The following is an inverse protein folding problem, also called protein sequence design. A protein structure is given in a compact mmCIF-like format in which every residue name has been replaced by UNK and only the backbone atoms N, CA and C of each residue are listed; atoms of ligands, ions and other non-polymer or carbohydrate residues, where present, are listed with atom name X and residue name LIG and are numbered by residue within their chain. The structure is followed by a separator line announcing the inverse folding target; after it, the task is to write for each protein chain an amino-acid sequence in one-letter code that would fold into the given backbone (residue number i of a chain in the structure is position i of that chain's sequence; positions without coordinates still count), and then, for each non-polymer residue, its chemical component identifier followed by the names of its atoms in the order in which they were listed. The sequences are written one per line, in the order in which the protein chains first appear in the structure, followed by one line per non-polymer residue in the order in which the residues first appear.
data_IF_900914621498
#
_entry.id   IF_900914621498
#
_cell.length_a   1.000
_cell.length_b   1.000
_cell.length_c   1.000
_cell.angle_alpha   90.00
_cell.angle_beta   90.00
_cell.angle_gamma   90.00
#
_symmetry.space_group_name_H-M   'P 1'
#
loop_
_entity.id
_entity.type
_entity.pdbx_description
1 polymer ?
#
# COMPACT_ATOMS: atom_id res chain seq x y z
N UNK A 1 -5.91 8.83 -20.28
CA UNK A 1 -6.70 7.78 -19.20
C UNK A 1 -5.52 7.75 -18.01
N UNK A 2 -6.14 7.88 -16.38
CA UNK A 2 -5.24 7.81 -15.31
C UNK A 2 -5.27 6.48 -14.74
N UNK A 3 -6.02 5.18 -14.98
CA UNK A 3 -6.22 3.97 -15.14
C UNK A 3 -5.77 2.96 -15.91
N UNK A 4 -5.58 2.15 -15.42
CA UNK A 4 -5.96 0.74 -16.43
C UNK A 4 -6.47 -0.64 -16.05
N UNK A 5 -7.11 -1.08 -16.89
CA UNK A 5 -8.09 -2.28 -16.27
C UNK A 5 -7.19 -3.67 -16.72
N UNK A 6 -7.24 -4.74 -15.84
CA UNK A 6 -6.89 -5.96 -16.30
C UNK A 6 -8.37 -6.79 -16.26
N UNK A 7 -7.75 -7.75 -16.86
CA UNK A 7 -9.11 -8.56 -17.26
C UNK A 7 -8.10 -10.28 -17.08
N UNK A 8 -9.03 -11.11 -15.70
CA UNK A 8 -8.60 -12.76 -15.78
C UNK A 8 -9.42 -13.25 -14.91
N UNK A 9 -9.84 -14.51 -15.47
CA UNK A 9 -11.12 -15.53 -15.31
C UNK A 9 -12.20 -14.77 -14.77
N UNK A 10 -12.44 -13.72 -15.84
CA UNK A 10 -13.66 -13.27 -15.68
C UNK A 10 -13.80 -11.80 -14.71
N UNK A 11 -12.77 -11.83 -14.10
CA UNK A 11 -12.68 -10.39 -13.16
C UNK A 11 -12.15 -8.93 -13.80
N UNK A 12 -12.58 -8.16 -14.01
CA UNK A 12 -12.32 -6.67 -14.53
C UNK A 12 -11.92 -5.90 -13.30
N UNK A 13 -10.60 -5.90 -12.85
CA UNK A 13 -10.41 -5.45 -11.88
C UNK A 13 -9.22 -3.38 -12.56
N UNK A 14 -10.10 -2.14 -11.93
CA UNK A 14 -9.22 -0.90 -12.30
C UNK A 14 -7.81 -0.60 -11.49
N UNK A 15 -7.29 -0.60 -12.01
CA UNK A 15 -6.03 0.17 -10.97
C UNK A 15 -5.74 1.18 -10.87
N UNK A 16 -5.57 2.11 -10.17
CA UNK A 16 -5.38 3.74 -9.98
C UNK A 16 -3.73 3.81 -9.68
N UNK A 17 -2.93 4.68 -10.25
CA UNK A 17 -1.64 5.41 -9.27
C UNK A 17 -1.38 6.56 -9.20
N UNK A 18 -1.15 7.29 -7.65
CA UNK A 18 -1.32 8.59 -7.39
C UNK A 18 -0.24 9.34 -6.54
N UNK A 19 -0.18 10.23 -5.91
CA UNK A 19 0.66 10.50 -5.24
C UNK A 19 0.54 12.21 -4.60
N UNK A 20 0.34 12.21 -3.45
CA UNK A 20 0.89 13.13 -2.27
C UNK A 20 1.94 14.14 -2.41
N UNK A 21 2.72 13.69 -3.50
CA UNK A 21 4.53 13.93 -3.09
C UNK A 21 4.64 14.15 -4.50
N UNK A 22 5.48 15.56 -4.71
CA UNK A 22 6.23 15.74 -5.61
C UNK A 22 7.59 16.08 -5.53
N UNK A 23 8.71 14.82 -5.74
CA UNK A 23 9.56 14.77 -4.94
C UNK A 23 10.61 15.90 -5.12
N UNK A 24 11.42 16.60 -3.99
CA UNK A 24 11.65 17.38 -3.83
C UNK A 24 12.98 17.93 -4.62
N UNK A 25 13.51 17.05 -5.68
CA UNK A 25 14.60 17.91 -6.70
C UNK A 25 13.67 17.63 -8.32
N UNK A 26 13.13 16.82 -7.82
CA UNK A 26 11.51 17.06 -9.00
C UNK A 26 11.56 18.30 -9.20
N UNK A 27 11.02 19.48 -8.44
CA UNK A 27 10.99 20.46 -8.06
C UNK A 27 11.38 21.26 -8.88
N UNK A 28 13.09 20.95 -9.11
CA UNK A 28 13.89 21.45 -10.13
C UNK A 28 13.81 21.05 -11.56
N UNK A 29 13.17 19.77 -12.04
CA UNK A 29 13.51 18.90 -12.69
C UNK A 29 12.00 19.35 -13.72
N UNK A 30 10.77 19.14 -13.17
CA UNK A 30 9.83 19.94 -13.53
C UNK A 30 9.72 21.29 -13.99
N UNK A 31 10.63 21.43 -15.32
CA UNK A 31 10.72 22.72 -15.92
C UNK A 31 9.25 23.75 -16.72
N UNK A 32 8.20 22.71 -16.31
CA UNK A 32 6.65 23.05 -16.53
C UNK A 32 6.75 24.19 -15.23
N UNK A 33 5.31 25.06 -15.79
CA UNK A 33 4.67 25.87 -14.77
C UNK A 33 3.88 24.70 -13.77
N UNK A 34 3.68 25.36 -13.14
CA UNK A 34 2.88 24.45 -11.58
C UNK A 34 1.45 23.79 -12.17
N UNK A 35 0.65 24.43 -12.86
CA UNK A 35 -0.68 24.26 -13.67
C UNK A 35 0.26 23.74 -14.74
N UNK A 36 0.98 23.21 -15.73
CA UNK A 36 1.40 22.23 -16.53
C UNK A 36 2.01 20.71 -16.00
N UNK A 37 2.66 20.90 -14.96
CA UNK A 37 3.01 19.87 -14.04
C UNK A 37 1.73 18.84 -13.12
N UNK A 38 0.67 19.86 -12.90
CA UNK A 38 -0.44 19.35 -12.43
C UNK A 38 -1.23 18.53 -13.56
N UNK A 39 -0.94 18.24 -14.34
CA UNK A 39 -1.46 17.69 -15.61
C UNK A 39 -1.19 16.16 -15.78
N UNK A 40 0.54 16.34 -15.51
CA UNK A 40 1.17 14.91 -15.71
C UNK A 40 1.56 14.36 -14.54
N UNK A 41 0.95 14.54 -13.67
CA UNK A 41 0.74 13.84 -12.31
C UNK A 41 -0.61 13.43 -11.80
N UNK A 42 -1.36 12.33 -11.46
CA UNK A 42 -2.35 12.26 -10.47
C UNK A 42 -2.13 12.43 -9.32
N UNK A 43 -3.09 13.42 -8.86
CA UNK A 43 -3.04 13.60 -7.35
C UNK A 43 -3.90 12.79 -6.29
N UNK A 44 -3.62 12.30 -5.28
CA UNK A 44 -4.45 11.28 -4.61
C UNK A 44 -5.65 11.93 -4.02
N UNK A 45 -5.65 13.51 -3.63
CA UNK A 45 -7.02 14.25 -3.54
C UNK A 45 -7.94 13.88 -4.83
N UNK A 46 -7.83 14.16 -5.73
CA UNK A 46 -8.69 13.86 -7.00
C UNK A 46 -9.28 12.56 -7.46
N UNK A 47 -8.10 11.52 -6.87
CA UNK A 47 -8.87 10.11 -6.66
C UNK A 47 -9.82 9.55 -6.49
N UNK A 48 -10.83 9.59 -5.20
CA UNK A 48 -12.01 9.96 -4.54
C UNK A 48 -12.57 9.73 -6.10
N UNK A 49 -13.05 11.02 -6.89
CA UNK A 49 -14.13 10.79 -7.51
C UNK A 49 -14.02 10.38 -9.40
N UNK A 50 -12.39 9.38 -9.01
CA UNK A 50 -12.36 8.67 -10.11
C UNK A 50 -12.61 7.04 -9.81
N UNK A 51 -12.45 7.10 -8.82
CA UNK A 51 -13.10 5.69 -7.78
C UNK A 51 -14.16 5.40 -7.97
N UNK A 52 -15.38 7.16 -7.57
CA UNK A 52 -16.51 6.77 -7.49
C UNK A 52 -16.93 6.45 -8.88
N UNK A 53 -16.74 7.28 -10.05
CA UNK A 53 -17.01 6.99 -11.26
C UNK A 53 -16.76 5.23 -12.14
N UNK A 54 -15.29 4.89 -11.81
CA UNK A 54 -14.72 3.36 -12.05
C UNK A 54 -15.69 2.32 -11.33
N UNK A 55 -15.88 2.52 -9.94
CA UNK A 55 -16.70 1.69 -9.03
C UNK A 55 -18.15 1.90 -9.53
N UNK A 56 -18.66 2.66 -10.11
CA UNK A 56 -20.26 2.75 -10.50
C UNK A 56 -20.51 2.07 -12.39
N UNK A 57 -19.41 1.64 -12.59
CA UNK A 57 -19.29 0.96 -13.83
C UNK A 57 -20.09 -0.56 -13.53
N UNK A 58 -20.69 -1.14 -14.35
CA UNK A 58 -21.51 -2.78 -14.60
C UNK A 58 -20.66 -3.37 -15.08
N UNK A 59 -19.11 -3.22 -15.23
CA UNK A 59 -18.46 -3.75 -15.86
C UNK A 59 -16.80 -3.87 -15.11
N UNK A 60 -16.82 -3.17 -14.03
CA UNK A 60 -15.56 -3.23 -13.43
C UNK A 60 -16.08 -4.18 -11.75
N UNK A 61 -15.50 -4.86 -11.57
CA UNK A 61 -15.81 -5.81 -10.48
C UNK A 61 -15.17 -5.16 -8.99
N UNK A 62 -13.98 -4.33 -9.39
CA UNK A 62 -13.28 -3.72 -8.18
C UNK A 62 -12.39 -2.87 -8.72
N UNK A 63 -12.00 -1.99 -7.83
CA UNK A 63 -11.14 -0.63 -8.13
C UNK A 63 -9.99 -1.15 -6.96
N UNK A 64 -8.38 -0.93 -7.53
CA UNK A 64 -7.55 -0.88 -6.43
C UNK A 64 -6.77 0.23 -6.42
N UNK A 65 -6.40 0.88 -5.76
CA UNK A 65 -5.16 2.22 -5.82
C UNK A 65 -4.29 2.20 -5.37
N UNK A 66 -3.06 2.49 -6.26
CA UNK A 66 -1.52 2.58 -5.88
C UNK A 66 -1.50 3.50 -4.90
N UNK A 67 -0.55 3.91 -3.62
CA UNK A 67 -0.84 5.32 -3.49
C UNK A 67 0.77 5.93 -3.00
N UNK A 68 1.54 6.69 -3.32
CA UNK A 68 2.90 7.26 -2.99
C UNK A 68 2.54 8.16 -2.27
N UNK A 69 2.76 8.03 -0.69
CA UNK A 69 2.40 9.36 0.33
C UNK A 69 3.00 8.74 1.53
N UNK A 70 3.21 9.79 2.61
CA UNK A 70 3.41 10.05 3.93
C UNK A 70 4.85 10.41 3.63
N UNK A 71 5.17 10.21 4.55
CA UNK A 71 7.00 10.40 5.24
C UNK A 71 7.56 9.18 5.29
N UNK A 72 9.28 9.76 4.56
CA UNK A 72 10.27 8.90 4.67
C UNK A 72 10.55 8.24 6.23
N UNK A 73 10.92 7.36 5.96
CA UNK A 73 11.66 6.63 7.36
C UNK A 73 10.93 6.77 8.34
N UNK A 74 9.35 6.74 8.53
CA UNK A 74 8.23 7.16 9.75
C UNK A 74 7.54 5.77 9.34
N UNK A 75 7.30 5.30 10.92
CA UNK A 75 6.95 4.01 10.72
C UNK A 75 5.12 3.89 11.15
N UNK A 76 5.19 5.18 11.29
CA UNK A 76 3.13 5.17 11.23
C UNK A 76 2.93 6.12 10.17
N UNK A 77 1.48 6.05 10.08
CA UNK A 77 0.94 6.73 8.61
C UNK A 77 0.72 8.26 9.37
N UNK A 78 1.08 9.40 9.16
CA UNK A 78 -0.10 10.52 9.61
C UNK A 78 -1.77 10.60 9.07
N UNK A 79 -1.71 11.05 10.18
CA UNK A 79 -3.62 11.33 10.10
C UNK A 79 -4.27 12.02 8.89
N UNK A 80 -3.79 12.39 8.08
CA UNK A 80 -4.14 12.94 6.94
C UNK A 80 -3.83 11.85 6.02
N UNK A 81 -3.08 11.22 6.00
CA UNK A 81 -2.74 9.87 4.85
C UNK A 81 -3.93 8.68 5.49
N UNK A 82 -4.14 8.53 6.59
CA UNK A 82 -5.25 7.81 7.18
C UNK A 82 -6.84 8.36 6.68
N UNK A 83 -6.89 9.81 6.49
CA UNK A 83 -8.10 10.35 6.43
C UNK A 83 -8.40 9.78 4.77
N UNK A 84 -7.37 10.45 4.07
CA UNK A 84 -7.35 10.17 2.67
C UNK A 84 -7.54 8.41 2.52
N UNK A 85 -7.24 7.45 2.86
CA UNK A 85 -7.37 6.01 2.56
C UNK A 85 -8.48 6.10 3.19
N UNK A 86 -9.24 6.20 4.16
CA UNK A 86 -10.72 6.13 4.08
C UNK A 86 -11.61 6.87 3.22
N UNK A 87 -11.43 7.95 2.76
CA UNK A 87 -11.94 8.70 1.52
C UNK A 87 -11.88 7.36 0.30
N UNK A 88 -11.03 7.17 -0.19
CA UNK A 88 -10.53 6.38 -1.19
C UNK A 88 -11.57 5.04 -1.04
N UNK A 89 -11.76 4.53 -0.16
CA UNK A 89 -12.31 3.24 0.27
C UNK A 89 -13.49 3.52 0.27
N UNK A 90 -14.24 4.46 0.88
CA UNK A 90 -15.92 4.91 1.16
C UNK A 90 -15.74 5.18 -0.54
N UNK A 91 -15.26 5.50 -1.46
CA UNK A 91 -15.98 6.18 -2.76
C UNK A 91 -15.74 5.59 -3.72
N UNK A 92 -15.41 3.88 -3.30
CA UNK A 92 -15.87 2.57 -3.95
C UNK A 92 -14.15 1.37 -4.18
N UNK A 93 -13.15 2.35 -3.93
CA UNK A 93 -11.95 1.32 -3.74
C UNK A 93 -12.64 0.02 -3.19
N UNK A 94 -12.07 -0.92 -3.68
CA UNK A 94 -11.77 -2.63 -2.74
C UNK A 94 -10.52 -2.28 -1.74
N UNK A 95 -9.42 -1.79 -2.86
CA UNK A 95 -8.42 -1.49 -1.61
C UNK A 95 -7.42 -0.43 -1.76
N UNK A 96 -6.49 -0.22 -0.89
CA UNK A 96 -5.23 0.98 -1.17
C UNK A 96 -3.83 0.33 -1.11
N UNK A 97 -3.04 0.61 -1.55
CA UNK A 97 -1.89 -0.11 -1.56
C UNK A 97 -0.88 0.90 -1.63
N UNK A 98 -0.54 1.64 -0.48
CA UNK A 98 0.67 2.64 0.23
C UNK A 98 2.10 2.08 0.03
N UNK A 99 2.52 3.09 -0.49
CA UNK A 99 4.08 3.14 -0.40
C UNK A 99 4.99 4.12 -0.68
N UNK A 100 6.40 4.22 -0.47
CA UNK A 100 7.02 5.59 -0.40
C UNK A 100 7.81 5.92 1.13
N UNK A 101 7.08 5.19 2.37
CA UNK A 101 7.95 5.70 3.38
C UNK A 101 9.15 4.93 3.58
N UNK A 102 9.62 3.92 2.65
CA UNK A 102 10.61 3.24 2.31
C UNK A 102 10.68 2.14 3.74
N UNK A 103 9.92 2.09 4.81
CA UNK A 103 9.49 1.24 5.98
C UNK A 103 8.28 1.13 6.09
N UNK A 104 8.56 -0.53 6.31
CA UNK A 104 7.02 -1.18 6.79
C UNK A 104 6.11 -0.12 7.74
N UNK A 105 4.57 0.29 7.24
CA UNK A 105 3.71 0.53 8.19
C UNK A 105 2.22 0.06 8.65
N UNK A 106 1.64 0.08 9.79
CA UNK A 106 0.55 -0.36 9.78
C UNK A 106 -0.39 -1.03 8.56
N UNK A 107 -0.74 -1.48 8.43
CA UNK A 107 -1.95 -1.95 7.80
C UNK A 107 -3.70 -2.11 8.57
N UNK A 108 -4.84 -1.98 7.70
CA UNK A 108 -5.54 -1.54 8.05
C UNK A 108 -7.14 -2.19 7.28
N UNK A 109 -7.55 -3.26 7.76
CA UNK A 109 -8.98 -3.84 7.42
C UNK A 109 -9.78 -2.47 7.80
N UNK A 110 -10.76 -1.81 7.09
CA UNK A 110 -11.75 -1.23 7.12
C UNK A 110 -13.19 -1.52 6.75
N UNK A 111 -14.14 -1.42 6.82
CA UNK A 111 -15.93 -1.35 6.65
C UNK A 111 -16.16 0.01 6.28
N UNK A 112 -16.29 0.46 5.27
CA UNK A 112 -16.90 1.51 4.59
C UNK A 112 -18.54 1.39 4.89
N UNK A 113 -18.47 3.11 4.40
CA UNK A 113 -20.20 3.96 5.39
C UNK A 113 -20.99 3.08 4.60
N UNK A 114 -21.05 2.73 3.02
CA UNK A 114 -22.15 1.63 2.38
C UNK A 114 -21.80 -0.03 2.94
N UNK A 115 -20.89 -0.50 3.64
CA UNK A 115 -20.66 -1.71 4.08
C UNK A 115 -19.94 -2.87 3.70
N UNK A 116 -18.91 -2.23 2.86
CA UNK A 116 -18.04 -3.18 2.13
C UNK A 116 -16.94 -2.96 3.00
N UNK A 117 -16.23 -4.46 3.38
CA UNK A 117 -14.62 -5.16 3.85
C UNK A 117 -13.77 -4.47 2.77
N UNK A 118 -12.95 -3.49 3.45
CA UNK A 118 -11.90 -3.21 2.05
C UNK A 118 -10.96 -2.56 3.31
N UNK A 119 -9.54 -2.54 2.56
CA UNK A 119 -8.04 -2.67 2.74
C UNK A 119 -7.27 -1.60 2.86
N UNK A 120 -6.57 -1.23 3.56
CA UNK A 120 -5.03 -0.30 3.10
C UNK A 120 -3.77 -0.88 3.90
N UNK A 121 -3.41 -0.87 3.07
CA UNK A 121 -1.78 -1.01 3.59
C UNK A 121 -1.05 0.58 3.35
N UNK A 122 -0.64 0.83 4.51
CA UNK A 122 -0.08 2.42 4.59
C UNK A 122 1.48 2.66 3.33
N UNK A 123 2.20 0.99 3.97
CA UNK A 123 3.69 0.89 3.23
C UNK A 123 3.77 0.25 3.21
N UNK A 124 4.61 -1.16 2.19
CA UNK A 124 4.79 -2.68 2.02
C UNK A 124 6.02 -2.11 2.63
N UNK A 125 6.93 -1.21 2.65
CA UNK A 125 8.60 -1.19 2.45
C UNK A 125 9.17 -0.96 1.64
N UNK A 126 10.31 -1.65 0.95
CA UNK A 126 11.38 -1.14 0.00
C UNK A 126 12.15 -2.19 -0.79
N UNK A 127 10.89 -3.22 -1.18
CA UNK A 127 11.24 -3.88 -1.64
C UNK A 127 12.71 -4.13 -3.07
N UNK A 128 12.45 -2.86 -3.42
CA UNK A 128 13.51 -2.86 -4.79
C UNK A 128 14.74 -1.92 -4.70
N UNK A 129 14.07 -1.28 -3.72
CA UNK A 129 15.03 0.34 -4.22
C UNK A 129 15.84 -0.02 -3.75
N UNK A 130 16.40 -0.57 -2.85
CA UNK A 130 17.78 -0.86 -2.20
C UNK A 130 18.23 -0.07 -1.08
N UNK A 131 17.43 0.89 -0.82
CA UNK A 131 17.56 1.78 0.38
C UNK A 131 18.15 1.54 2.11
N UNK A 132 17.81 0.00 2.07
CA UNK A 132 18.35 -0.42 3.10
C UNK A 132 19.88 -1.05 3.00
N UNK A 133 20.23 -0.80 1.70
CA UNK A 133 21.64 -0.94 1.08
C UNK A 133 22.54 0.47 1.56
N UNK A 134 22.09 1.19 1.08
CA UNK A 134 22.72 2.76 2.06
C UNK A 134 22.66 3.20 3.39
N UNK A 135 22.42 2.01 4.10
CA UNK A 135 22.36 2.66 5.47
C UNK A 135 22.55 0.87 6.37
N UNK A 136 23.41 0.46 6.50
CA UNK A 136 23.74 -1.09 6.94
C UNK A 136 23.24 -1.15 8.28
N UNK A 137 23.17 0.57 9.03
CA UNK A 137 23.07 0.11 10.72
C UNK A 137 21.41 0.41 10.87
N UNK A 138 20.19 0.21 9.51
CA UNK A 138 18.94 0.98 9.53
C UNK A 138 18.56 -0.10 9.17
N UNK A 139 18.30 -1.44 10.01
CA UNK A 139 17.20 -2.25 10.32
C UNK A 139 15.82 -2.38 9.63
N UNK A 140 15.23 -0.84 9.90
CA UNK A 140 14.32 -0.93 9.44
C UNK A 140 13.80 -0.83 7.95
N UNK A 141 14.96 -0.51 7.16
CA UNK A 141 14.80 -0.29 5.77
C UNK A 141 15.37 -1.72 5.05
N UNK A 142 15.63 -2.81 5.53
CA UNK A 142 15.75 -3.90 5.27
C UNK A 142 14.54 -4.88 5.06
N UNK A 143 13.36 -4.79 5.54
CA UNK A 143 12.47 -5.39 5.72
C UNK A 143 11.23 -5.09 4.71
N UNK A 144 10.89 -5.72 4.04
CA UNK A 144 9.62 -5.32 3.37
C UNK A 144 8.77 -6.24 3.46
N UNK A 145 7.26 -5.88 2.29
CA UNK A 145 6.60 -7.37 3.04
C UNK A 145 5.52 -7.36 1.10
N UNK A 146 5.43 -8.88 0.89
CA UNK A 146 4.26 -8.89 0.28
C UNK A 146 2.90 -9.67 0.60
N UNK A 147 2.17 -8.75 0.10
CA UNK A 147 0.68 -8.74 0.25
C UNK A 147 -0.22 -9.76 -0.54
N UNK A 148 -0.66 -10.78 -0.03
CA UNK A 148 -1.68 -11.68 -0.75
C UNK A 148 -3.22 -10.94 -0.55
N UNK A 149 -3.62 -10.68 -1.08
CA UNK A 149 -5.32 -10.08 -1.39
C UNK A 149 -6.14 -10.63 -1.90
N UNK A 150 -7.05 -11.67 -0.84
CA UNK A 150 -8.19 -11.99 -1.71
C UNK A 150 -8.92 -11.48 -1.56
N UNK A 151 -9.72 -11.42 -2.89
CA UNK A 151 -11.03 -10.57 -3.14
C UNK A 151 -12.07 -11.72 -3.37
N UNK A 152 -13.32 -11.35 -3.08
CA UNK A 152 -14.61 -12.24 -3.01
C UNK A 152 -15.79 -11.32 -3.94
N UNK A 153 -16.29 -11.38 -5.18
CA UNK A 153 -17.00 -11.17 -5.47
C UNK A 153 -18.37 -11.32 -5.01
N UNK A 154 -19.06 -10.15 -4.66
CA UNK A 154 -20.58 -10.17 -4.63
C UNK A 154 -21.23 -9.41 -5.21
N UNK A 155 -22.62 -9.87 -4.94
CA UNK A 155 -23.59 -9.28 -5.73
C UNK A 155 -25.20 -8.72 -5.66
N UNK A 156 -25.64 -8.25 -5.89
CA UNK A 156 -27.44 -7.72 -5.47
C UNK A 156 -27.87 -7.60 -6.91
N UNK A 157 -29.30 -7.70 -7.04
CA UNK A 157 -29.98 -7.51 -8.23
C UNK A 157 -31.29 -6.28 -7.16
N UNK A 158 -31.00 -5.04 -8.29
CA UNK A 158 -31.42 -3.69 -8.19
C UNK A 158 -33.11 -3.37 -8.13
N UNK A 159 -33.76 -2.39 -7.71
CA UNK A 159 -35.18 -2.60 -7.98
C UNK A 159 -35.86 -2.77 -9.56
N UNK A 160 -34.59 -2.36 -10.61
CA UNK A 160 -35.02 -2.85 -11.96
C UNK A 160 -34.50 -3.98 -12.75
N UNK A 161 -34.35 -5.17 -12.03
CA UNK A 161 -33.57 -5.73 -11.96
C UNK A 161 -32.22 -6.48 -12.77
N UNK A 162 -31.47 -5.05 -12.44
CA UNK A 162 -30.01 -5.16 -12.86
C UNK A 162 -29.25 -5.83 -12.09
N UNK A 163 -28.09 -6.50 -12.49
CA UNK A 163 -27.65 -7.79 -11.17
C UNK A 163 -26.13 -6.36 -11.18
N UNK A 164 -26.37 -5.85 -9.96
CA UNK A 164 -24.49 -4.68 -9.60
C UNK A 164 -23.72 -6.22 -8.63
N UNK A 165 -22.65 -5.91 -9.33
CA UNK A 165 -21.36 -6.94 -8.43
C UNK A 165 -20.34 -5.34 -7.99
N UNK A 166 -19.87 -6.24 -6.77
CA UNK A 166 -18.64 -5.58 -6.52
C UNK A 166 -17.72 -6.72 -5.64
N UNK A 167 -16.84 -6.44 -5.74
CA UNK A 167 -15.30 -6.41 -4.24
C UNK A 167 -15.49 -6.52 -3.34
N UNK A 168 -14.95 -7.56 -2.26
CA UNK A 168 -15.12 -7.36 -1.10
C UNK A 168 -13.47 -7.64 -0.55
N UNK A 169 -12.80 -7.59 0.20
CA UNK A 169 -11.12 -7.88 1.10
C UNK A 169 -12.00 -8.80 2.20
N UNK A 170 -11.50 -10.40 1.25
CA UNK A 170 -12.27 -11.69 2.23
C UNK A 170 -10.75 -11.90 3.12
N UNK A 171 -9.61 -11.78 2.41
CA UNK A 171 -8.46 -12.35 3.62
C UNK A 171 -7.12 -11.85 2.92
N UNK A 172 -6.24 -11.48 4.02
CA UNK A 172 -4.62 -10.83 3.38
C UNK A 172 -3.61 -11.37 3.86
N UNK A 173 -2.67 -12.06 3.67
CA UNK A 173 -1.57 -12.53 3.79
C UNK A 173 -0.51 -11.67 3.60
N UNK A 174 0.66 -12.36 4.49
CA UNK A 174 2.00 -10.75 4.03
C UNK A 174 2.99 -12.20 4.01
N UNK A 175 3.96 -12.07 3.08
CA UNK A 175 5.11 -12.48 3.38
C UNK A 175 6.46 -11.67 3.18
N UNK A 176 6.79 -11.27 4.45
CA UNK A 176 8.00 -10.41 5.07
C UNK A 176 9.11 -10.58 4.13
N UNK A 177 9.68 -10.22 3.64
CA UNK A 177 10.90 -10.08 3.36
C UNK A 177 11.90 -9.33 3.13
N UNK A 178 13.23 -10.07 3.73
CA UNK A 178 14.68 -9.54 4.07
C UNK A 178 15.17 -8.88 2.70
N UNK A 179 16.01 -8.15 2.90
CA UNK A 179 16.81 -7.35 1.82
C UNK A 179 18.63 -7.86 2.44
N UNK A 180 19.23 -9.08 1.90
CA UNK A 180 20.49 -9.89 2.36
C UNK A 180 21.49 -9.60 1.48
N UNK A 181 22.82 -9.47 2.03
CA UNK A 181 24.29 -9.65 1.30
C UNK A 181 24.53 -10.70 1.42
N UNK A 182 25.05 -11.39 -0.09
CA UNK A 182 25.47 -12.47 -0.72
C UNK A 182 26.42 -12.90 -0.77
N UNK A 183 27.28 -13.55 -0.69
CA UNK A 183 28.90 -13.44 -1.35
C UNK A 183 28.47 -14.13 -2.70
N UNK A 184 28.80 -14.11 -3.85
CA UNK A 184 28.69 -15.21 -5.05
C UNK A 184 29.62 -15.00 -5.81
N UNK A 185 30.39 -16.10 -5.71
CA UNK A 185 32.38 -15.96 -6.37
C UNK A 185 32.99 -14.61 -6.18
N UNK A 186 33.18 -14.29 -4.99
CA UNK A 186 33.84 -13.38 -4.36
C UNK A 186 32.86 -11.68 -4.98
N UNK A 187 32.03 -11.62 -5.49
CA UNK A 187 31.04 -10.79 -5.68
C UNK A 187 29.75 -10.68 -4.84
N UNK A 188 29.83 -9.32 -3.75
CA UNK A 188 28.46 -9.33 -2.87
C UNK A 188 27.50 -8.96 -4.15
N UNK A 189 26.45 -10.00 -3.86
CA UNK A 189 25.03 -9.93 -4.64
C UNK A 189 23.82 -9.35 -3.71
N UNK A 190 23.26 -8.47 -3.97
CA UNK A 190 21.64 -8.39 -3.36
C UNK A 190 20.65 -9.56 -3.32
N UNK A 191 20.43 -9.93 -2.60
CA UNK A 191 18.98 -10.74 -2.45
C UNK A 191 17.96 -10.45 -1.79
N UNK A 192 17.11 -10.66 -2.01
CA UNK A 192 15.55 -10.59 -1.27
C UNK A 192 15.48 -11.88 -1.28
N UNK A 193 14.87 -12.19 0.10
CA UNK A 193 14.67 -13.75 0.67
C UNK A 193 13.30 -13.77 1.44
N UNK A 194 12.65 -14.49 1.40
CA UNK A 194 11.71 -14.74 2.39
C UNK A 194 12.73 -14.11 4.15
N UNK A 195 11.82 -14.21 5.28
CA UNK A 195 12.96 -13.98 6.25
C UNK A 195 12.75 -15.42 6.90
N UNK A 196 12.02 -16.17 6.88
CA UNK A 196 12.18 -17.12 7.40
C UNK A 196 13.15 -18.25 7.20
N UNK A 197 13.76 -17.35 5.24
CA UNK A 197 14.71 -18.51 4.84
C UNK A 197 16.15 -17.60 5.03
N UNK A 198 16.02 -16.55 6.14
CA UNK A 198 17.41 -15.93 6.69
C UNK A 198 17.81 -16.42 8.03
N UNK A 199 18.86 -16.80 8.10
CA UNK A 199 19.48 -17.12 9.27
C UNK A 199 19.31 -16.00 10.29
N UNK A 200 18.77 -16.18 11.98
CA UNK A 200 18.94 -15.35 12.57
C UNK A 200 19.50 -14.07 13.12
N UNK A 201 20.72 -13.89 12.59
CA UNK A 201 21.16 -12.80 12.90
C UNK A 201 20.96 -12.01 11.87
N UNK A 202 20.29 -12.26 10.93
CA UNK A 202 19.59 -11.16 9.65
C UNK A 202 18.39 -10.35 10.20
N UNK A 203 17.55 -9.97 8.69
CA UNK A 203 16.36 -9.48 9.48
C UNK A 203 15.07 -10.25 10.42
N UNK A 204 15.67 -11.68 10.73
CA UNK A 204 14.82 -12.20 11.49
C UNK A 204 14.27 -11.49 12.91
N UNK A 205 15.18 -10.58 13.28
CA UNK A 205 14.76 -9.97 14.95
C UNK A 205 14.00 -9.08 14.71
N UNK A 206 13.93 -8.74 13.04
CA UNK A 206 13.08 -7.45 12.75
C UNK A 206 11.80 -7.90 12.36
N UNK A 207 11.44 -9.16 12.31
CA UNK A 207 10.55 -10.06 11.54
C UNK A 207 8.99 -9.73 12.53
N UNK A 208 9.81 -9.96 13.89
CA UNK A 208 8.50 -9.33 15.08
C UNK A 208 7.79 -8.43 15.21
N UNK A 209 8.53 -7.27 14.93
CA UNK A 209 7.49 -5.92 14.76
C UNK A 209 6.79 -5.58 13.73
N UNK A 210 7.33 -5.78 12.07
CA UNK A 210 6.59 -5.70 10.93
C UNK A 210 5.91 -6.70 11.30
N UNK A 211 5.20 -7.50 11.39
CA UNK A 211 4.56 -8.64 11.77
C UNK A 211 3.45 -7.99 13.01
N UNK A 212 3.45 -7.20 13.74
CA UNK A 212 2.78 -6.16 14.96
C UNK A 212 2.44 -5.29 14.07
N UNK A 213 3.04 -4.91 13.01
CA UNK A 213 2.66 -3.21 12.57
C UNK A 213 1.54 -3.88 11.10
N UNK A 214 1.28 -5.22 10.67
CA UNK A 214 0.54 -5.55 9.32
C UNK A 214 -0.46 -6.57 9.81
N UNK A 215 -0.71 -7.20 11.37
CA UNK A 215 -1.66 -7.95 11.78
C UNK A 215 -2.01 -7.22 12.73
N UNK A 216 -2.20 -6.08 13.66
CA UNK A 216 -3.19 -5.31 14.31
C UNK A 216 -4.37 -4.89 13.71
N UNK A 217 -5.53 -5.85 14.14
CA UNK A 217 -6.65 -5.48 13.84
C UNK A 217 -7.14 -4.14 14.76
N UNK A 218 -6.24 -3.84 15.77
CA UNK A 218 -6.50 -2.96 16.68
C UNK A 218 -5.52 -1.61 16.68
N UNK A 219 -6.08 -1.12 15.65
CA UNK A 219 -5.51 0.79 15.88
C UNK A 219 -5.05 1.48 17.15
N UNK A 220 -5.70 0.85 18.25
CA UNK A 220 -5.54 1.07 19.91
C UNK A 220 -4.04 1.26 19.81
N UNK A 221 -3.14 0.46 19.57
CA UNK A 221 -1.72 0.60 20.13
C UNK A 221 -0.62 1.71 19.61
N UNK A 222 -1.57 2.48 18.70
CA UNK A 222 -0.70 4.00 18.12
C UNK A 222 -0.90 4.79 19.24
N UNK A 223 -1.60 5.30 20.05
CA UNK A 223 -2.08 5.91 21.83
C UNK A 223 -1.15 5.14 21.94
N UNK A 224 -0.12 4.19 22.92
CA UNK A 224 0.29 3.17 23.73
C UNK A 224 1.85 3.44 23.03
N UNK A 225 2.36 4.05 21.93
CA UNK A 225 3.63 3.78 21.43
C UNK A 225 4.86 4.90 22.20
N UNK A 226 4.04 5.89 22.54
CA UNK A 226 4.75 6.55 23.33
C UNK A 226 6.07 5.92 23.92
N UNK A 227 5.57 4.46 24.47
CA UNK A 227 6.25 3.49 26.02
C UNK A 227 7.28 3.19 25.63
N UNK A 228 7.62 2.50 24.27
CA UNK A 228 9.05 2.12 23.93
C UNK A 228 9.85 2.79 23.42
N UNK A 229 10.60 3.75 24.55
CA UNK A 229 12.03 4.19 24.56
C UNK A 229 13.18 3.91 25.48
N UNK A 230 12.66 2.83 25.95
CA UNK A 230 13.40 2.47 27.25
C UNK A 230 13.68 0.37 26.77
N UNK A 231 14.23 0.65 26.31
CA UNK A 231 15.17 -0.89 26.09
C UNK A 231 16.11 -0.51 25.32
#
# INVERSE_FOLDING_TARGET
EWYQITEKKGWRIAWLGCTTILCASCRHSLRAPEEEAQRQVLFCTHVPNMVAELSARPDIDAVIVGAHWGAQFKDDPKEGVITLAKKILDSGAAAVIGNHPHVMQPAMHYKTKDGRNTYVTFSLGSLTSGLGSWSPNQHKLRVSAVALVQLTRKARIDENGNQKTWAEVAKVEYVPICEIWVDNNGTKVREMRATEDVPKNGCQKEESWAYHLLGSEDFRRIKDLERIQDF
#
